data_IF_365193714667
#
_entry.id   IF_365193714667
#
_cell.length_a   1.000
_cell.length_b   1.000
_cell.length_c   1.000
_cell.angle_alpha   90.00
_cell.angle_beta   90.00
_cell.angle_gamma   90.00
#
_symmetry.space_group_name_H-M   'P 1'
#
loop_
_entity.id
_entity.type
_entity.pdbx_description
1 polymer ?
#
# COMPACT_ATOMS: atom_id res chain seq x y z
N UNK A 1 -16.55 9.23 22.48
CA UNK A 1 -15.42 10.26 22.35
C UNK A 1 -15.43 10.24 20.72
N UNK A 2 -15.78 11.38 19.74
CA UNK A 2 -15.47 11.40 18.57
C UNK A 2 -13.88 11.74 18.59
N UNK A 3 -13.10 11.43 17.91
CA UNK A 3 -11.41 11.68 17.43
C UNK A 3 -11.76 12.97 16.69
N UNK A 4 -11.08 14.18 17.14
CA UNK A 4 -11.57 15.36 17.34
C UNK A 4 -11.26 15.69 15.82
N UNK A 5 -11.65 17.44 15.51
CA UNK A 5 -10.89 17.87 13.71
C UNK A 5 -9.62 17.67 13.70
N UNK A 6 -8.80 16.93 14.53
CA UNK A 6 -7.41 16.62 14.27
C UNK A 6 -6.61 15.60 13.84
N UNK A 7 -7.79 14.41 13.46
CA UNK A 7 -7.76 12.71 13.77
C UNK A 7 -8.25 12.70 12.80
N UNK A 8 -8.65 12.90 11.88
CA UNK A 8 -9.70 12.55 10.31
C UNK A 8 -8.07 12.28 9.34
N UNK A 9 -8.70 11.31 8.70
CA UNK A 9 -7.77 10.28 7.82
C UNK A 9 -6.92 11.22 6.74
N UNK A 10 -7.53 12.17 6.45
CA UNK A 10 -7.31 12.90 5.31
C UNK A 10 -6.69 14.65 5.59
N UNK A 11 -6.06 14.32 6.82
CA UNK A 11 -6.11 15.59 8.03
C UNK A 11 -7.42 16.78 7.54
N UNK A 12 -6.93 18.24 8.14
CA UNK A 12 -7.66 19.18 8.42
C UNK A 12 -8.32 19.33 6.71
N UNK A 13 -9.54 19.91 7.08
CA UNK A 13 -9.92 20.59 5.46
C UNK A 13 -9.54 19.15 4.43
N UNK A 14 -9.48 18.45 4.75
CA UNK A 14 -8.80 17.44 3.11
C UNK A 14 -7.77 17.64 2.81
N UNK A 15 -6.41 17.99 3.39
CA UNK A 15 -5.55 18.52 3.10
C UNK A 15 -4.39 17.72 2.40
N UNK A 16 -4.55 16.33 2.78
CA UNK A 16 -4.03 15.47 2.61
C UNK A 16 -4.28 14.99 1.65
N UNK A 17 -5.46 14.75 1.31
CA UNK A 17 -6.23 14.78 -0.05
C UNK A 17 -5.71 15.02 -1.26
N UNK A 18 -6.27 16.66 -0.71
CA UNK A 18 -5.97 18.25 -1.96
C UNK A 18 -4.29 17.96 -2.16
N UNK A 19 -3.19 17.52 -1.97
CA UNK A 19 -2.00 17.34 -1.88
C UNK A 19 -1.87 16.06 -3.21
N UNK A 20 -2.51 14.63 -2.71
CA UNK A 20 -2.52 13.80 -3.14
C UNK A 20 -2.21 13.95 -4.47
N UNK A 21 -4.23 14.78 -4.67
CA UNK A 21 -5.06 14.63 -5.85
C UNK A 21 -3.95 15.75 -6.62
N UNK A 22 -3.11 16.51 -5.78
CA UNK A 22 -2.54 17.43 -7.28
C UNK A 22 -1.60 16.97 -7.43
N UNK A 23 -0.23 16.11 -6.72
CA UNK A 23 0.56 15.35 -7.15
C UNK A 23 0.63 14.15 -7.98
N UNK A 24 -0.68 13.47 -8.30
CA UNK A 24 -1.33 12.56 -9.41
C UNK A 24 -1.81 13.27 -10.60
N UNK A 25 -2.00 14.42 -10.62
CA UNK A 25 -2.45 15.21 -11.48
C UNK A 25 -1.06 15.38 -12.17
N UNK A 26 -0.26 16.12 -11.49
CA UNK A 26 0.90 16.80 -12.40
C UNK A 26 1.88 15.51 -12.40
N UNK A 27 2.01 14.30 -11.87
CA UNK A 27 2.06 13.05 -12.70
C UNK A 27 1.44 12.42 -13.84
N UNK A 28 0.33 12.79 -14.56
CA UNK A 28 -0.39 12.68 -15.66
C UNK A 28 -1.06 11.42 -14.94
N UNK A 29 -1.29 11.09 -13.79
CA UNK A 29 -2.07 9.61 -13.55
C UNK A 29 -3.34 9.95 -13.12
N UNK A 30 -4.36 8.96 -13.81
CA UNK A 30 -6.08 8.74 -14.09
C UNK A 30 -6.38 10.38 -14.15
N UNK A 31 -5.92 11.18 -14.83
CA UNK A 31 -6.70 12.51 -15.20
C UNK A 31 -7.62 12.25 -15.98
N UNK A 32 -8.80 12.94 -14.98
CA UNK A 32 -9.94 13.29 -14.99
C UNK A 32 -11.21 12.13 -14.47
N UNK A 33 -10.03 11.03 -13.84
CA UNK A 33 -10.90 10.38 -12.85
C UNK A 33 -10.79 10.38 -11.65
N UNK A 34 -9.73 11.52 -11.36
CA UNK A 34 -9.47 11.32 -9.60
C UNK A 34 -10.97 12.35 -8.64
N UNK A 35 -11.17 13.51 -9.54
CA UNK A 35 -12.48 14.22 -9.21
C UNK A 35 -13.56 13.21 -8.64
N UNK A 36 -13.50 12.19 -9.68
CA UNK A 36 -15.07 11.23 -9.28
C UNK A 36 -14.86 10.27 -8.39
N UNK A 37 -14.06 10.35 -7.58
CA UNK A 37 -13.74 9.69 -5.93
C UNK A 37 -14.64 10.10 -4.97
N UNK A 38 -15.05 9.73 -3.99
CA UNK A 38 -16.43 10.30 -3.61
C UNK A 38 -16.19 9.36 -1.98
N UNK A 39 -15.63 8.57 -1.85
CA UNK A 39 -15.76 7.65 -0.86
C UNK A 39 -13.95 7.68 -0.39
N UNK A 40 -13.73 7.72 1.06
CA UNK A 40 -12.57 7.61 1.78
C UNK A 40 -12.07 6.12 1.10
N UNK A 41 -12.71 5.12 0.99
CA UNK A 41 -12.07 3.74 0.19
C UNK A 41 -11.50 3.82 -1.12
N UNK A 42 -12.28 4.52 -2.32
CA UNK A 42 -11.81 5.05 -3.48
C UNK A 42 -10.88 6.12 -3.24
N UNK A 43 -10.68 7.17 -2.31
CA UNK A 43 -9.33 7.81 -2.05
C UNK A 43 -8.31 7.74 -1.86
N UNK A 44 -8.31 6.05 -0.79
CA UNK A 44 -7.29 5.32 -0.32
C UNK A 44 -7.22 4.07 -1.62
N UNK A 45 -7.60 3.94 -2.22
CA UNK A 45 -7.42 3.41 -3.95
C UNK A 45 -6.39 3.79 -4.32
N UNK A 46 -6.77 5.42 -4.53
CA UNK A 46 -5.26 6.56 -5.39
C UNK A 46 -4.24 6.56 -4.48
N UNK A 47 -4.58 6.83 -3.53
CA UNK A 47 -3.41 7.07 -2.35
C UNK A 47 -2.00 5.52 -2.73
N UNK A 48 -2.78 4.32 -2.75
CA UNK A 48 -2.16 3.55 -3.02
C UNK A 48 -1.51 3.31 -4.92
N UNK A 49 -2.26 3.77 -5.69
CA UNK A 49 -2.37 3.32 -6.97
C UNK A 49 -0.91 4.42 -6.64
N UNK A 50 -0.44 5.87 -6.35
CA UNK A 50 0.33 6.56 -6.91
C UNK A 50 1.42 6.34 -6.14
N UNK A 51 1.28 5.39 -4.53
CA UNK A 51 2.74 5.00 -3.74
C UNK A 51 3.35 3.73 -4.91
N UNK A 52 2.53 3.11 -5.30
CA UNK A 52 2.88 2.10 -5.85
C UNK A 52 3.57 2.41 -7.26
N UNK A 53 3.14 3.95 -8.18
CA UNK A 53 3.57 4.09 -8.88
C UNK A 53 5.31 4.68 -9.14
N UNK A 54 5.05 5.66 -7.62
CA UNK A 54 6.37 6.24 -7.06
C UNK A 54 7.32 5.03 -6.48
N UNK A 55 7.24 3.62 -6.32
CA UNK A 55 7.95 2.67 -6.01
C UNK A 55 8.17 2.24 -7.21
N UNK A 56 7.30 1.56 -8.68
CA UNK A 56 8.12 1.73 -9.64
C UNK A 56 8.72 2.60 -10.78
N UNK A 57 8.61 3.36 -10.32
CA UNK A 57 9.41 4.52 -10.97
C UNK A 57 11.26 4.26 -9.89
N UNK A 58 11.03 4.54 -8.76
CA UNK A 58 12.21 4.23 -7.96
C UNK A 58 13.44 3.38 -8.13
N UNK A 59 12.51 2.05 -8.58
CA UNK A 59 12.58 0.47 -9.13
C UNK A 59 14.23 0.48 -9.93
N UNK A 60 13.76 1.40 -10.42
CA UNK A 60 15.18 1.47 -11.81
C UNK A 60 16.52 1.84 -11.27
N UNK A 61 15.98 3.24 -10.26
CA UNK A 61 17.27 3.88 -9.57
C UNK A 61 17.93 3.19 -8.65
N UNK A 62 16.89 2.63 -7.42
CA UNK A 62 17.50 1.57 -6.50
C UNK A 62 18.49 0.45 -6.96
N UNK A 63 17.50 -0.34 -7.87
CA UNK A 63 18.28 -1.61 -8.02
C UNK A 63 18.03 -2.68 -6.55
N UNK A 64 19.70 -3.54 -6.38
CA UNK A 64 19.94 -3.53 -5.43
C UNK A 64 19.67 -3.25 -4.27
N UNK A 65 19.19 -2.11 -4.00
CA UNK A 65 19.21 -1.39 -3.05
C UNK A 65 17.67 -1.28 -2.51
N UNK A 66 16.73 -1.46 -2.92
CA UNK A 66 15.34 -1.87 -3.10
C UNK A 66 15.02 -2.88 -2.57
N UNK A 67 14.77 -3.55 -1.23
CA UNK A 67 14.16 -4.35 -0.76
C UNK A 67 12.60 -4.18 -0.52
N UNK A 68 12.36 -5.35 -1.43
CA UNK A 68 10.41 -5.96 -1.22
C UNK A 68 10.03 -6.91 -0.39
N UNK A 69 9.42 -6.30 0.83
CA UNK A 69 8.45 -7.29 1.74
C UNK A 69 7.33 -7.18 1.68
N UNK A 70 6.82 -8.33 1.46
CA UNK A 70 5.36 -8.69 1.19
C UNK A 70 4.64 -9.19 2.56
N UNK A 71 3.62 -8.17 3.00
CA UNK A 71 3.10 -8.60 4.31
C UNK A 71 2.31 -9.81 4.54
N UNK A 72 1.85 -10.64 3.73
CA UNK A 72 1.63 -12.01 3.70
C UNK A 72 2.89 -12.99 4.05
N UNK A 73 4.00 -12.41 3.58
CA UNK A 73 4.78 -13.76 3.20
C UNK A 73 4.95 -12.92 5.04
N UNK A 74 5.27 -12.21 4.93
CA UNK A 74 6.10 -11.61 6.56
C UNK A 74 5.36 -11.94 7.95
N UNK A 75 4.04 -12.63 7.45
CA UNK A 75 3.40 -13.18 8.76
C UNK A 75 3.02 -14.40 8.70
N UNK A 76 3.26 -15.01 7.41
CA UNK A 76 3.12 -16.72 7.05
C UNK A 76 4.77 -17.04 7.42
N UNK A 77 5.85 -16.91 7.05
CA UNK A 77 7.23 -16.85 7.70
C UNK A 77 7.79 -15.83 7.79
N UNK A 78 8.01 -15.55 9.19
CA UNK A 78 8.16 -14.16 9.72
C UNK A 78 9.89 -14.37 10.15
N UNK A 79 9.90 -15.52 10.57
CA UNK A 79 11.65 -16.03 10.65
C UNK A 79 12.27 -15.45 9.50
N UNK A 80 12.06 -16.55 7.85
CA UNK A 80 12.77 -16.39 6.70
C UNK A 80 12.50 -14.98 5.84
N UNK A 81 11.94 -14.33 6.41
CA UNK A 81 11.33 -12.44 5.78
C UNK A 81 12.57 -12.09 6.67
N UNK A 82 12.46 -11.86 8.20
CA UNK A 82 12.97 -10.87 8.80
C UNK A 82 14.29 -11.01 8.45
N UNK A 83 15.09 -12.71 8.37
CA UNK A 83 16.49 -12.85 8.17
C UNK A 83 16.80 -12.59 6.75
N UNK A 84 16.08 -12.79 5.99
CA UNK A 84 16.04 -11.96 4.31
C UNK A 84 16.58 -10.25 4.38
N UNK A 85 15.94 -9.84 5.21
CA UNK A 85 15.83 -8.12 5.72
C UNK A 85 16.67 -8.05 6.30
N UNK A 86 17.64 -8.58 7.52
CA UNK A 86 18.35 -8.41 7.87
C UNK A 86 19.67 -8.20 7.00
N UNK A 87 19.79 -9.40 6.08
CA UNK A 87 21.01 -10.19 5.42
C UNK A 87 20.82 -8.71 4.40
N UNK A 88 19.73 -8.13 4.01
CA UNK A 88 20.00 -7.06 2.95
C UNK A 88 20.62 -6.01 3.94
N UNK A 89 20.76 -5.84 4.60
CA UNK A 89 21.26 -4.09 5.40
C UNK A 89 22.92 -4.81 6.00
N UNK A 90 23.29 -6.05 5.60
CA UNK A 90 24.34 -6.49 6.31
C UNK A 90 24.17 -6.55 7.67
N UNK A 91 23.38 -7.15 8.45
CA UNK A 91 22.96 -6.86 9.83
C UNK A 91 23.36 -8.72 10.22
N UNK A 92 23.55 -9.09 10.82
CA UNK A 92 23.63 -10.51 11.24
C UNK A 92 22.73 -10.65 11.91
N UNK A 93 21.42 -11.80 11.74
CA UNK A 93 20.50 -12.19 12.58
C UNK A 93 20.63 -13.08 13.49
N UNK A 94 19.82 -12.64 14.86
CA UNK A 94 19.90 -13.03 16.40
C UNK A 94 18.84 -13.99 16.39
N UNK A 95 19.44 -14.81 16.64
CA UNK A 95 18.35 -16.29 16.92
C UNK A 95 17.23 -16.19 17.49
N UNK A 96 17.35 -15.38 18.98
CA UNK A 96 16.59 -14.96 19.87
C UNK A 96 15.65 -13.94 19.63
N UNK A 97 16.64 -12.75 18.83
CA UNK A 97 15.41 -11.36 18.15
C UNK A 97 14.27 -11.97 17.28
N UNK A 98 14.89 -13.28 16.31
CA UNK A 98 13.87 -13.86 15.48
C UNK A 98 12.90 -14.28 16.03
N UNK A 99 13.09 -15.59 17.08
CA UNK A 99 11.99 -15.77 17.89
C UNK A 99 11.42 -15.43 18.64
N UNK A 100 11.79 -13.61 18.85
CA UNK A 100 10.83 -12.95 19.30
C UNK A 100 10.21 -12.20 18.66
N UNK A 101 10.32 -12.19 17.38
CA UNK A 101 9.20 -11.07 16.16
C UNK A 101 8.46 -12.30 16.09
N UNK A 102 8.76 -13.51 15.75
CA UNK A 102 7.79 -14.59 15.18
C UNK A 102 6.67 -14.57 16.37
N UNK A 103 6.95 -14.55 17.59
CA UNK A 103 5.77 -14.67 18.87
C UNK A 103 4.97 -13.06 18.56
N UNK A 104 5.43 -12.47 18.16
CA UNK A 104 4.92 -10.87 18.47
C UNK A 104 3.77 -10.59 17.01
N UNK A 105 3.93 -11.18 16.15
CA UNK A 105 3.17 -11.34 14.82
C UNK A 105 1.66 -11.86 14.77
N UNK A 106 0.72 -11.22 14.71
CA UNK A 106 -0.29 -12.14 14.41
C UNK A 106 -0.22 -12.72 13.03
N UNK A 107 -1.26 -13.60 12.46
CA UNK A 107 -1.35 -14.34 11.45
C UNK A 107 -1.90 -12.79 10.33
N UNK A 108 -1.77 -12.81 9.22
CA UNK A 108 -2.32 -11.69 8.27
C UNK A 108 -4.33 -11.87 8.33
N UNK A 109 -4.75 -10.87 8.50
CA UNK A 109 -6.07 -10.62 8.73
C UNK A 109 -6.88 -10.73 7.41
N UNK A 110 -7.89 -11.90 7.26
CA UNK A 110 -8.47 -11.89 5.85
C UNK A 110 -9.74 -11.15 6.00
N UNK A 111 -9.89 -10.14 5.98
CA UNK A 111 -10.73 -8.81 6.15
C UNK A 111 -11.27 -8.81 4.67
N UNK A 112 -12.51 -9.38 4.06
CA UNK A 112 -13.15 -9.32 2.95
C UNK A 112 -13.31 -7.87 2.47
N UNK A 113 -13.26 -7.06 3.09
CA UNK A 113 -13.60 -5.81 2.86
C UNK A 113 -15.40 -5.50 2.05
N UNK A 114 -15.24 -4.43 1.57
CA UNK A 114 -16.53 -4.26 0.66
C UNK A 114 -16.01 -3.55 -0.67
N UNK A 115 -16.45 -4.65 -1.91
CA UNK A 115 -16.12 -4.12 -3.15
C UNK A 115 -15.76 -2.89 -3.34
N UNK A 116 -14.57 -2.42 -3.88
CA UNK A 116 -14.50 -0.99 -4.37
C UNK A 116 -15.36 -1.14 -5.40
N UNK A 117 -15.88 0.68 -5.40
CA UNK A 117 -16.21 0.85 -7.50
C UNK A 117 -15.54 2.32 -7.58
N UNK A 118 -14.33 2.21 -8.48
CA UNK A 118 -13.17 2.89 -9.13
C UNK A 118 -13.76 3.01 -10.73
N UNK A 119 -12.93 4.31 -10.93
CA UNK A 119 -12.96 4.74 -12.61
C UNK A 119 -12.39 3.84 -13.32
N UNK A 120 -13.06 3.55 -14.94
CA UNK A 120 -12.16 2.98 -15.35
C UNK A 120 -10.95 2.09 -15.04
N UNK A 121 -9.71 3.37 -15.70
CA UNK A 121 -8.46 3.46 -15.91
C UNK A 121 -7.83 3.11 -14.37
N UNK A 122 -8.16 3.83 -13.46
CA UNK A 122 -8.09 3.53 -12.36
C UNK A 122 -8.65 2.04 -11.59
N UNK A 123 -9.65 1.70 -12.07
CA UNK A 123 -10.26 0.10 -11.84
C UNK A 123 -8.71 -0.97 -12.64
N UNK A 124 -8.46 -0.84 -13.35
CA UNK A 124 -7.98 -1.69 -14.25
C UNK A 124 -6.62 -1.47 -13.69
N UNK A 125 -5.65 -0.40 -13.32
CA UNK A 125 -4.49 -0.25 -12.67
C UNK A 125 -4.92 -0.89 -11.60
N UNK A 126 -5.69 -0.81 -10.32
CA UNK A 126 -5.38 -1.11 -9.12
C UNK A 126 -5.99 -2.97 -9.22
N UNK A 127 -6.58 -3.54 -10.14
CA UNK A 127 -6.60 -4.68 -10.59
C UNK A 127 -5.43 -5.24 -11.12
N UNK A 128 -4.44 -4.95 -11.99
CA UNK A 128 -3.35 -5.50 -12.45
C UNK A 128 -2.33 -5.41 -10.91
N UNK A 129 -1.95 -4.59 -10.38
CA UNK A 129 -1.44 -4.54 -8.95
C UNK A 129 -1.79 -5.49 -8.14
N UNK A 130 -2.99 -5.64 -7.90
CA UNK A 130 -3.63 -6.95 -7.43
C UNK A 130 -3.15 -8.35 -7.52
N UNK A 131 -2.96 -8.63 -8.99
CA UNK A 131 -2.67 -9.54 -9.98
C UNK A 131 -1.09 -9.77 -9.35
N UNK A 132 -0.53 -8.40 -9.74
CA UNK A 132 1.03 -8.83 -9.73
C UNK A 132 1.34 -9.36 -8.39
N UNK A 133 1.08 -8.83 -7.17
CA UNK A 133 1.49 -8.93 -5.81
C UNK A 133 0.15 -10.22 -5.35
N UNK A 134 -0.80 -10.85 -5.75
CA UNK A 134 -1.07 -12.13 -5.69
C UNK A 134 -2.06 -12.00 -4.65
N UNK A 135 -2.54 -10.90 -4.55
CA UNK A 135 -3.70 -10.19 -3.74
C UNK A 135 -5.23 -10.32 -4.10
N UNK A 136 -6.27 -10.94 -3.60
CA UNK A 136 -7.62 -11.15 -4.14
C UNK A 136 -8.35 -10.29 -3.96
N UNK A 137 -8.12 -8.79 -3.83
CA UNK A 137 -9.31 -7.99 -3.45
C UNK A 137 -9.02 -7.20 -4.57
N UNK A 138 -10.31 -7.70 -5.43
CA UNK A 138 -10.74 -6.54 -7.20
C UNK A 138 -12.10 -5.73 -6.51
N UNK A 139 -11.11 -4.93 -7.71
CA UNK A 139 -12.28 -3.66 -7.59
C UNK A 139 -13.52 -3.69 -8.85
N UNK A 140 -14.31 -3.10 -8.87
CA UNK A 140 -15.19 -3.18 -10.11
C UNK A 140 -15.14 -1.64 -10.70
N UNK A 141 -15.45 -1.24 -12.11
CA UNK A 141 -15.64 -0.34 -12.82
C UNK A 141 -17.13 0.46 -12.02
N UNK A 142 -17.33 1.61 -11.93
CA UNK A 142 -18.54 2.86 -11.66
C UNK A 142 -19.25 2.75 -12.96
#
# INVERSE_FOLDING_TARGET
RGKGNWNQWWGRDHCKWKALAADAELLHLYSGEIQLLKSDTEMGALEWLVSLHEINRCRNELGSRLLEVQYNKLTEDPQGELTKICNHFGIKPDIKWLEYCDNQLDSARINRGSQIVLPPEMCKAFNGFQEEYGFEGRATTA
#
